data_IF_025721082497
#
_entry.id   IF_025721082497
#
_cell.length_a   1.000
_cell.length_b   1.000
_cell.length_c   1.000
_cell.angle_alpha   90.00
_cell.angle_beta   90.00
_cell.angle_gamma   90.00
#
_symmetry.space_group_name_H-M   'P 1'
#
loop_
_entity.id
_entity.type
_entity.pdbx_description
1 polymer ?
#
# COMPACT_ATOMS: atom_id res chain seq x y z
N UNK A 1 -14.28 10.63 4.89
CA UNK A 1 -14.65 11.04 3.77
C UNK A 1 -13.22 12.23 2.83
N UNK A 2 -12.12 12.00 2.92
CA UNK A 2 -10.94 12.64 2.93
C UNK A 2 -9.72 11.83 2.06
N UNK A 3 -9.82 12.23 0.83
CA UNK A 3 -8.52 12.08 0.36
C UNK A 3 -8.43 11.49 -0.78
N UNK A 4 -8.96 11.14 -1.92
CA UNK A 4 -9.01 10.84 -3.31
C UNK A 4 -7.89 11.59 -4.07
N UNK A 5 -8.10 13.04 -3.59
CA UNK A 5 -7.27 14.22 -4.22
C UNK A 5 -5.59 13.76 -4.51
N UNK A 6 -4.79 13.26 -3.52
CA UNK A 6 -3.40 13.30 -3.30
C UNK A 6 -2.73 12.57 -4.45
N UNK A 7 -3.55 11.22 -4.85
CA UNK A 7 -2.81 10.41 -5.64
C UNK A 7 -3.54 10.74 -7.05
N UNK A 8 -4.20 11.60 -7.30
CA UNK A 8 -5.40 12.07 -8.44
C UNK A 8 -4.08 13.38 -9.14
N UNK A 9 -3.72 14.53 -8.09
CA UNK A 9 -2.87 15.11 -8.01
C UNK A 9 -0.95 14.76 -8.62
N UNK A 10 -1.15 13.85 -7.57
CA UNK A 10 0.31 13.08 -8.36
C UNK A 10 0.16 12.79 -10.14
N UNK A 11 -1.01 11.90 -10.11
CA UNK A 11 -0.87 11.09 -11.49
C UNK A 11 -0.70 12.36 -12.52
N UNK A 12 -1.42 13.53 -12.25
CA UNK A 12 -1.46 14.97 -13.03
C UNK A 12 -0.21 15.00 -13.71
N UNK A 13 0.45 15.42 -12.10
CA UNK A 13 2.04 15.82 -12.39
C UNK A 13 2.75 14.85 -13.28
N UNK A 14 3.23 13.40 -13.29
CA UNK A 14 3.27 12.40 -13.84
C UNK A 14 3.03 12.10 -15.41
N UNK A 15 1.94 12.73 -15.44
CA UNK A 15 1.21 12.67 -17.09
C UNK A 15 1.31 14.64 -17.81
N UNK A 16 1.67 15.03 -16.99
CA UNK A 16 2.25 16.59 -17.64
C UNK A 16 3.44 16.49 -17.67
N UNK A 17 4.57 15.28 -17.14
CA UNK A 17 5.78 15.19 -17.62
C UNK A 17 5.77 14.83 -18.40
N UNK A 18 5.35 13.48 -18.34
CA UNK A 18 5.22 12.36 -19.90
C UNK A 18 4.92 13.35 -21.15
N UNK A 19 3.49 13.73 -21.41
CA UNK A 19 3.49 14.35 -22.42
C UNK A 19 4.12 15.38 -22.48
N UNK A 20 4.85 16.06 -21.79
CA UNK A 20 5.92 17.17 -22.33
C UNK A 20 7.15 16.47 -22.77
N UNK A 21 7.76 15.09 -22.50
CA UNK A 21 8.66 14.47 -22.63
C UNK A 21 8.59 14.04 -24.31
N UNK A 22 7.03 13.62 -24.47
CA UNK A 22 6.20 13.15 -25.78
C UNK A 22 6.52 14.03 -26.95
N UNK A 23 6.49 15.86 -26.41
CA UNK A 23 6.18 16.24 -27.14
C UNK A 23 7.81 17.17 -27.87
N UNK A 24 8.38 16.92 -26.70
CA UNK A 24 10.11 17.38 -26.83
C UNK A 24 10.75 16.35 -27.68
N UNK A 25 10.43 14.65 -27.71
CA UNK A 25 11.02 13.68 -28.66
C UNK A 25 10.31 13.68 -29.78
N UNK A 26 9.05 13.85 -30.03
CA UNK A 26 8.45 14.09 -31.47
C UNK A 26 9.09 15.39 -31.71
N UNK A 27 9.09 16.66 -31.32
CA UNK A 27 9.92 17.59 -32.06
C UNK A 27 10.88 17.06 -32.77
N UNK A 28 11.58 16.52 -32.48
CA UNK A 28 13.42 16.13 -32.38
C UNK A 28 13.29 14.94 -33.33
N UNK A 29 12.15 14.06 -33.50
CA UNK A 29 11.78 12.92 -34.28
C UNK A 29 11.52 13.81 -36.15
N UNK A 30 11.65 14.95 -35.99
CA UNK A 30 11.31 15.51 -37.29
C UNK A 30 12.94 14.83 -38.34
N UNK A 31 12.30 14.37 -39.52
CA UNK A 31 13.06 13.57 -40.33
C UNK A 31 13.88 14.54 -41.18
N UNK A 32 14.79 14.31 -40.84
CA UNK A 32 16.03 15.44 -41.78
C UNK A 32 16.33 14.84 -43.13
N UNK A 33 15.87 13.82 -43.53
CA UNK A 33 15.91 13.20 -44.90
C UNK A 33 14.34 12.44 -44.99
N UNK A 34 14.01 12.74 -46.75
CA UNK A 34 12.87 12.17 -47.36
C UNK A 34 13.19 10.37 -47.05
N UNK A 35 12.03 10.02 -46.91
CA UNK A 35 12.09 8.63 -46.82
C UNK A 35 12.21 8.29 -48.31
N UNK A 36 13.16 6.93 -48.37
CA UNK A 36 13.15 6.56 -49.89
C UNK A 36 12.04 5.61 -50.54
N UNK A 37 11.58 4.68 -49.54
CA UNK A 37 10.43 4.17 -49.76
C UNK A 37 8.87 4.61 -48.65
N UNK A 38 8.19 3.23 -49.75
CA UNK A 38 6.35 3.70 -48.61
C UNK A 38 6.57 3.16 -47.57
N UNK A 39 7.51 2.39 -47.11
CA UNK A 39 7.03 1.92 -45.91
C UNK A 39 8.17 2.82 -44.78
N UNK A 40 8.77 3.65 -44.79
CA UNK A 40 9.57 4.48 -44.44
C UNK A 40 8.44 5.41 -44.34
N UNK A 41 8.00 6.11 -45.08
CA UNK A 41 6.19 7.07 -44.81
C UNK A 41 5.33 6.69 -44.13
N UNK A 42 5.02 5.33 -44.03
CA UNK A 42 4.17 4.77 -43.36
C UNK A 42 5.36 4.87 -41.91
N UNK A 43 6.13 4.67 -41.53
CA UNK A 43 6.89 4.41 -39.87
C UNK A 43 6.51 5.91 -39.61
N UNK A 44 6.90 6.66 -40.28
CA UNK A 44 7.12 8.06 -40.23
C UNK A 44 5.51 8.88 -39.62
N UNK A 45 4.31 7.66 -40.53
CA UNK A 45 3.00 8.30 -40.28
C UNK A 45 2.48 7.91 -38.84
N UNK A 46 3.23 6.52 -38.61
CA UNK A 46 2.86 6.30 -37.22
C UNK A 46 3.68 6.82 -36.11
N UNK A 47 4.83 7.14 -36.34
CA UNK A 47 5.38 8.48 -35.40
C UNK A 47 4.99 9.68 -34.93
N UNK A 48 3.02 9.52 -34.49
CA UNK A 48 2.25 10.16 -34.00
C UNK A 48 2.73 10.25 -32.70
N UNK A 49 2.45 11.44 -31.75
CA UNK A 49 2.62 11.95 -30.88
C UNK A 49 1.96 10.85 -29.71
N UNK A 50 1.11 10.07 -30.27
CA UNK A 50 0.07 8.80 -29.61
C UNK A 50 1.23 7.95 -29.20
N UNK A 51 1.89 7.07 -30.68
CA UNK A 51 2.87 6.26 -30.32
C UNK A 51 3.70 6.21 -29.60
N UNK A 52 4.53 7.70 -29.51
CA UNK A 52 5.92 8.09 -29.00
C UNK A 52 5.12 8.10 -27.55
N UNK A 53 3.81 8.56 -26.96
CA UNK A 53 3.78 8.38 -25.70
C UNK A 53 3.32 6.77 -25.35
N UNK A 54 2.57 6.03 -25.86
CA UNK A 54 2.77 4.61 -25.65
C UNK A 54 4.26 3.60 -24.99
N UNK A 55 5.31 4.48 -26.60
CA UNK A 55 6.58 3.81 -26.27
C UNK A 55 7.23 4.35 -25.20
N UNK A 56 7.09 5.82 -24.65
CA UNK A 56 7.31 6.26 -23.63
C UNK A 56 7.10 6.10 -22.29
N UNK A 57 5.88 5.53 -22.16
CA UNK A 57 5.09 4.98 -21.44
C UNK A 57 5.60 3.68 -20.67
N UNK A 58 5.71 2.56 -22.17
CA UNK A 58 5.84 1.45 -21.66
C UNK A 58 7.78 1.46 -21.26
N UNK A 59 8.69 1.99 -21.46
CA UNK A 59 10.35 2.14 -21.20
C UNK A 59 10.04 2.58 -19.66
N UNK A 60 8.86 3.33 -19.22
CA UNK A 60 9.22 3.77 -17.81
C UNK A 60 9.52 2.40 -17.15
N UNK A 61 8.87 0.87 -18.01
CA UNK A 61 8.94 -0.17 -16.97
C UNK A 61 9.80 -1.47 -17.54
N UNK A 62 10.46 -0.40 -18.34
CA UNK A 62 12.04 -0.81 -19.14
C UNK A 62 11.90 -2.17 -20.44
N UNK A 63 10.33 -1.38 -20.82
CA UNK A 63 10.22 -2.64 -22.03
C UNK A 63 10.43 -1.91 -23.69
N UNK A 64 10.79 -0.92 -23.75
CA UNK A 64 11.76 -0.38 -24.94
C UNK A 64 13.03 0.49 -24.20
N UNK A 65 13.61 0.39 -25.70
CA UNK A 65 14.77 0.85 -25.69
C UNK A 65 15.19 1.70 -26.89
N UNK A 66 16.27 2.59 -26.65
CA UNK A 66 16.34 3.72 -27.68
C UNK A 66 16.44 2.93 -29.04
N UNK A 67 17.17 1.95 -29.30
CA UNK A 67 17.58 1.37 -30.26
C UNK A 67 16.52 0.63 -31.38
N UNK A 68 15.65 0.02 -30.69
CA UNK A 68 13.84 -0.17 -31.38
C UNK A 68 13.51 0.63 -31.59
N UNK A 69 13.49 2.33 -31.23
CA UNK A 69 12.45 2.81 -31.66
C UNK A 69 12.64 3.92 -33.07
N UNK A 70 11.48 3.51 -33.92
CA UNK A 70 11.40 4.18 -35.78
C UNK A 70 11.43 6.04 -35.22
N UNK A 71 12.56 6.80 -36.47
CA UNK A 71 13.19 6.25 -37.72
C UNK A 71 14.69 6.01 -36.89
N UNK A 72 15.61 5.54 -36.44
CA UNK A 72 16.42 6.23 -36.25
C UNK A 72 17.43 6.10 -37.53
N UNK A 73 17.29 5.37 -38.74
CA UNK A 73 17.95 5.45 -39.92
C UNK A 73 17.61 6.76 -40.74
N UNK A 74 16.68 7.63 -40.69
CA UNK A 74 15.96 8.51 -41.11
C UNK A 74 17.11 10.41 -40.37
N UNK A 75 17.43 9.76 -39.44
CA UNK A 75 18.47 10.65 -38.60
C UNK A 75 20.34 10.68 -38.72
N UNK A 76 20.65 12.02 -38.65
CA UNK A 76 22.18 11.79 -38.91
C UNK A 76 22.61 11.20 -37.84
N UNK A 77 23.73 10.78 -37.77
CA UNK A 77 24.59 9.95 -36.42
C UNK A 77 24.61 10.61 -35.39
N UNK A 78 24.90 11.59 -35.49
CA UNK A 78 24.86 12.83 -34.01
C UNK A 78 23.39 12.93 -33.87
N UNK A 79 22.52 12.85 -34.25
CA UNK A 79 21.17 13.27 -33.92
C UNK A 79 20.91 12.03 -33.13
N UNK A 80 21.17 10.14 -33.96
CA UNK A 80 21.27 9.65 -32.69
C UNK A 80 21.63 9.37 -31.10
N UNK A 81 22.98 10.02 -31.38
CA UNK A 81 23.32 10.21 -29.75
C UNK A 81 22.67 11.25 -29.18
N UNK A 82 22.17 12.25 -29.41
CA UNK A 82 21.60 13.42 -29.29
C UNK A 82 19.97 12.57 -28.75
N UNK A 83 19.43 11.90 -29.59
CA UNK A 83 17.97 11.15 -28.88
C UNK A 83 18.19 10.20 -27.63
N UNK A 84 19.42 9.56 -28.17
CA UNK A 84 19.66 8.65 -27.10
C UNK A 84 20.08 9.12 -25.33
N UNK A 85 20.76 9.84 -25.35
CA UNK A 85 21.27 11.40 -24.45
C UNK A 85 20.04 11.95 -23.82
N UNK A 86 18.53 11.99 -24.69
CA UNK A 86 17.44 12.89 -24.00
C UNK A 86 16.94 11.94 -23.79
N UNK A 87 16.64 10.51 -24.08
CA UNK A 87 16.05 9.69 -23.92
C UNK A 87 16.02 8.83 -22.55
N UNK A 88 17.99 9.22 -22.11
CA UNK A 88 18.44 8.76 -21.18
C UNK A 88 17.91 9.81 -19.65
N UNK A 89 18.04 10.59 -20.08
CA UNK A 89 17.51 12.21 -18.73
C UNK A 89 15.85 11.68 -18.83
N UNK A 90 15.32 11.72 -19.70
CA UNK A 90 13.68 11.14 -19.63
C UNK A 90 13.44 10.13 -18.32
N UNK A 91 14.24 8.93 -19.09
CA UNK A 91 14.36 7.83 -18.03
C UNK A 91 14.85 8.27 -16.65
N UNK A 92 15.89 8.83 -16.24
CA UNK A 92 16.50 9.39 -14.97
C UNK A 92 15.48 10.41 -14.29
N UNK A 93 14.34 11.05 -14.86
CA UNK A 93 13.59 12.54 -14.42
C UNK A 93 12.68 11.76 -13.94
N UNK A 94 12.16 10.64 -15.03
CA UNK A 94 10.79 10.43 -14.53
C UNK A 94 11.23 9.27 -13.28
N UNK A 95 11.91 8.52 -13.33
CA UNK A 95 12.49 7.52 -12.22
C UNK A 95 12.44 8.44 -11.23
N UNK A 96 13.27 9.43 -11.22
CA UNK A 96 13.35 10.37 -9.80
C UNK A 96 11.88 10.99 -9.32
N UNK A 97 11.26 11.40 -10.01
CA UNK A 97 10.02 12.11 -10.00
C UNK A 97 9.39 10.67 -9.23
N UNK A 98 8.95 9.68 -10.07
CA UNK A 98 7.86 8.30 -9.59
C UNK A 98 8.53 7.93 -8.31
N UNK A 99 10.11 7.79 -7.90
CA UNK A 99 10.18 7.36 -6.79
C UNK A 99 10.31 8.31 -5.67
N UNK A 100 10.31 9.75 -5.81
CA UNK A 100 10.09 11.06 -4.48
C UNK A 100 8.66 10.63 -4.07
N UNK A 101 7.21 10.51 -5.34
CA UNK A 101 6.31 10.47 -5.04
C UNK A 101 5.67 9.02 -4.28
N UNK A 102 6.05 7.95 -4.59
CA UNK A 102 5.75 6.54 -4.51
C UNK A 102 6.30 6.64 -2.77
N UNK A 103 7.64 7.33 -2.42
CA UNK A 103 7.77 7.45 -0.92
C UNK A 103 7.01 8.41 -0.15
N UNK A 104 6.66 9.65 -1.09
CA UNK A 104 5.53 10.41 -0.38
C UNK A 104 4.58 9.48 0.20
N UNK A 105 3.90 8.90 -0.72
CA UNK A 105 2.34 8.30 -0.39
C UNK A 105 2.82 7.34 0.34
N UNK A 106 4.00 6.39 0.58
CA UNK A 106 3.62 5.66 1.40
C UNK A 106 4.10 6.40 2.98
N UNK A 107 4.81 7.16 2.55
CA UNK A 107 5.08 7.32 3.96
C UNK A 107 3.66 8.40 5.17
N UNK A 108 3.06 9.11 4.28
CA UNK A 108 1.78 9.58 4.78
C UNK A 108 0.80 8.27 5.19
N UNK A 109 0.94 7.23 4.23
CA UNK A 109 -0.05 5.65 4.70
C UNK A 109 0.66 5.38 5.76
N UNK A 110 1.96 4.97 5.94
CA UNK A 110 2.62 4.67 6.93
C UNK A 110 2.98 5.42 8.23
N UNK A 111 2.79 6.56 8.52
CA UNK A 111 2.63 7.51 9.56
C UNK A 111 1.03 7.13 10.17
N UNK A 112 0.32 7.07 9.23
CA UNK A 112 -1.61 6.87 9.36
C UNK A 112 -1.46 6.00 10.64
N UNK A 113 -0.93 4.41 9.44
CA UNK A 113 -1.15 2.91 10.43
C UNK A 113 -0.39 3.01 11.46
N UNK A 114 1.23 3.29 11.75
CA UNK A 114 1.40 3.78 12.96
C UNK A 114 0.93 4.02 13.68
N UNK A 115 0.36 5.52 13.59
CA UNK A 115 -0.31 5.80 14.39
C UNK A 115 -2.12 5.68 15.18
N UNK A 116 -2.48 4.92 14.43
CA UNK A 116 -3.22 3.81 14.17
C UNK A 116 -3.18 2.39 15.34
N UNK A 117 -1.68 1.87 14.89
CA UNK A 117 -1.55 0.61 15.51
C UNK A 117 -0.80 0.70 16.78
N UNK A 118 -0.20 2.33 17.33
CA UNK A 118 -0.13 2.66 18.54
C UNK A 118 -1.06 2.60 19.16
N UNK A 119 -2.04 3.20 18.91
CA UNK A 119 -3.11 3.23 19.59
C UNK A 119 -4.09 2.39 20.07
N UNK A 120 -4.03 1.29 19.07
CA UNK A 120 -4.76 -0.13 19.79
C UNK A 120 -3.72 -0.91 20.39
N UNK A 121 -1.89 -0.98 20.07
CA UNK A 121 -1.78 -1.49 20.80
C UNK A 121 -1.71 -0.97 22.79
N UNK A 122 -1.73 0.61 22.79
CA UNK A 122 -1.55 0.77 24.24
C UNK A 122 -2.98 0.07 24.33
N UNK A 123 -4.24 0.55 23.76
CA UNK A 123 -5.14 -0.21 24.23
C UNK A 123 -5.31 -1.02 24.84
N UNK A 124 -5.13 -2.33 23.75
CA UNK A 124 -4.40 -3.42 24.21
C UNK A 124 -3.79 -3.82 25.13
N UNK A 125 -2.85 -3.46 25.46
CA UNK A 125 -2.14 -3.37 26.84
C UNK A 125 -2.54 -3.09 27.92
N UNK A 126 -3.40 -2.14 27.81
CA UNK A 126 -4.03 -1.71 29.22
C UNK A 126 -5.27 -2.44 29.54
N UNK A 127 -5.99 -3.05 28.22
CA UNK A 127 -6.83 -4.18 28.41
C UNK A 127 -6.34 -4.95 29.40
N UNK A 128 -5.17 -5.45 28.71
CA UNK A 128 -4.53 -6.68 29.10
C UNK A 128 -3.59 -6.94 30.72
N UNK A 129 -3.53 -5.35 31.02
CA UNK A 129 -2.85 -4.97 32.51
C UNK A 129 -4.36 -5.43 33.46
N UNK A 130 -5.18 -4.91 32.90
CA UNK A 130 -6.17 -4.91 33.62
C UNK A 130 -7.01 -6.31 33.72
N UNK A 131 -6.99 -7.42 32.93
CA UNK A 131 -7.21 -8.23 33.04
C UNK A 131 -6.33 -9.13 34.10
N UNK A 132 -5.35 -8.98 33.61
CA UNK A 132 -4.18 -9.61 34.87
C UNK A 132 -4.31 -9.13 36.42
N UNK A 133 -4.74 -8.14 36.60
CA UNK A 133 -4.89 -7.32 37.73
C UNK A 133 -6.20 -8.10 38.82
N UNK A 134 -7.51 -8.28 37.62
CA UNK A 134 -8.55 -8.94 38.53
C UNK A 134 -8.64 -10.06 38.09
N UNK A 135 -7.78 -10.83 37.51
CA UNK A 135 -7.29 -12.46 38.01
C UNK A 135 -6.17 -12.55 38.27
N UNK A 136 -6.82 -12.85 40.03
CA UNK A 136 -5.46 -13.54 40.71
C UNK A 136 -4.67 -14.06 40.23
N UNK A 137 -3.65 -13.90 40.21
CA UNK A 137 -2.26 -13.99 39.35
C UNK A 137 -1.83 -15.46 40.03
N UNK A 138 -2.46 -16.34 40.17
CA UNK A 138 -2.54 -17.96 40.68
C UNK A 138 -1.88 -18.61 39.15
N UNK A 139 -0.91 -19.51 38.90
CA UNK A 139 -0.83 -19.42 37.60
C UNK A 139 -1.47 -20.47 37.31
N UNK A 140 -1.63 -21.17 36.42
CA UNK A 140 -2.21 -21.88 35.95
C UNK A 140 -3.06 -22.75 36.40
N UNK A 141 -1.94 -23.97 37.01
CA UNK A 141 -2.18 -25.23 37.74
C UNK A 141 -2.97 -24.92 38.56
N UNK A 142 -2.74 -24.00 39.58
CA UNK A 142 -3.49 -23.09 40.60
C UNK A 142 -4.54 -22.87 41.05
N UNK A 143 -4.97 -22.31 39.53
CA UNK A 143 -6.17 -21.46 39.65
C UNK A 143 -7.39 -22.22 39.60
N UNK A 144 -7.20 -23.83 39.06
CA UNK A 144 -8.26 -24.86 39.08
C UNK A 144 -8.36 -25.26 40.33
N UNK A 145 -7.23 -25.71 41.19
CA UNK A 145 -7.52 -25.85 42.73
C UNK A 145 -8.17 -25.21 43.60
N UNK A 146 -8.14 -23.88 43.33
CA UNK A 146 -8.74 -22.98 44.38
C UNK A 146 -10.26 -22.69 43.91
N UNK A 147 -10.42 -22.68 42.78
CA UNK A 147 -12.56 -22.79 42.13
C UNK A 147 -12.71 -23.91 42.83
N UNK A 148 -11.64 -25.15 42.21
CA UNK A 148 -12.57 -26.03 42.69
C UNK A 148 -13.06 -26.10 44.69
N UNK A 149 -12.00 -25.99 45.55
CA UNK A 149 -12.05 -25.89 47.22
C UNK A 149 -12.95 -24.71 47.48
N UNK A 150 -12.84 -23.86 46.43
CA UNK A 150 -14.34 -22.62 47.03
C UNK A 150 -15.34 -23.67 46.44
N UNK A 151 -15.92 -24.38 45.31
CA UNK A 151 -16.77 -24.59 45.11
C UNK A 151 -17.22 -26.22 46.59
N UNK A 152 -16.17 -26.96 46.38
CA UNK A 152 -16.83 -27.43 47.59
C UNK A 152 -16.96 -27.55 49.13
N UNK A 153 -16.34 -26.04 49.37
CA UNK A 153 -16.32 -25.21 50.93
C UNK A 153 -18.15 -24.76 50.68
N UNK A 154 -18.25 -24.27 49.51
CA UNK A 154 -19.87 -23.62 49.46
C UNK A 154 -20.65 -24.98 49.40
N UNK A 155 -20.26 -25.61 48.34
CA UNK A 155 -21.27 -26.94 48.64
C UNK A 155 -21.30 -27.90 50.18
N UNK A 156 -20.28 -27.97 50.47
CA UNK A 156 -20.48 -28.80 52.01
C UNK A 156 -21.20 -28.04 53.03
N UNK A 157 -20.87 -26.46 52.86
CA UNK A 157 -21.74 -25.50 54.07
C UNK A 157 -23.13 -25.64 53.72
N UNK A 158 -23.44 -26.06 52.73
CA UNK A 158 -25.16 -25.96 51.73
C UNK A 158 -25.56 -27.08 51.59
N UNK A 159 -25.78 -28.07 52.56
CA UNK A 159 -26.14 -29.31 53.20
C UNK A 159 -27.08 -29.68 51.09
N UNK A 160 -26.73 -29.91 50.57
CA UNK A 160 -27.32 -30.15 48.55
C UNK A 160 -28.20 -29.32 48.63
N UNK A 161 -28.12 -27.91 47.73
CA UNK A 161 -28.63 -27.53 47.36
C UNK A 161 -27.46 -26.24 45.93
N UNK A 162 -27.31 -27.91 45.08
CA UNK A 162 -26.16 -27.32 44.17
C UNK A 162 -26.89 -26.72 42.91
N UNK A 163 -27.72 -26.89 42.52
CA UNK A 163 -28.46 -26.69 41.23
C UNK A 163 -28.32 -24.92 41.10
N UNK A 164 -28.85 -23.79 42.17
CA UNK A 164 -28.80 -22.71 42.24
C UNK A 164 -27.18 -21.97 42.04
N UNK A 165 -26.26 -22.53 42.72
CA UNK A 165 -25.17 -22.07 42.28
C UNK A 165 -24.50 -22.58 41.32
N UNK A 166 -24.48 -22.46 40.75
CA UNK A 166 -23.60 -23.42 39.69
C UNK A 166 -24.63 -22.60 38.35
N UNK A 167 -25.72 -22.34 38.41
CA UNK A 167 -26.46 -21.18 37.55
C UNK A 167 -25.98 -20.16 37.38
N UNK A 168 -25.71 -19.39 39.00
CA UNK A 168 -25.55 -18.54 39.27
C UNK A 168 -23.88 -17.97 38.81
N UNK A 169 -23.13 -18.86 38.76
CA UNK A 169 -22.02 -18.96 39.07
C UNK A 169 -21.68 -19.11 36.90
N UNK A 170 -22.32 -19.95 36.62
CA UNK A 170 -22.33 -19.28 35.35
C UNK A 170 -23.10 -18.30 34.38
N UNK A 171 -24.26 -18.31 35.00
CA UNK A 171 -24.02 -16.86 34.45
C UNK A 171 -23.72 -15.73 34.72
N UNK A 172 -22.89 -15.46 35.72
CA UNK A 172 -22.01 -14.41 36.03
C UNK A 172 -20.95 -14.55 35.09
N UNK A 173 -20.66 -15.68 34.55
CA UNK A 173 -19.28 -15.77 33.53
C UNK A 173 -19.72 -15.85 32.75
N UNK A 174 -21.12 -16.08 31.96
CA UNK A 174 -21.73 -15.96 30.33
C UNK A 174 -21.41 -14.20 30.41
N UNK A 175 -21.81 -13.83 31.63
CA UNK A 175 -22.24 -11.68 31.83
C UNK A 175 -21.04 -11.31 31.61
N UNK A 176 -19.79 -12.33 32.27
CA UNK A 176 -18.42 -11.59 32.01
C UNK A 176 -17.58 -12.07 30.52
N UNK A 177 -18.40 -12.79 29.79
CA UNK A 177 -17.70 -13.32 28.33
C UNK A 177 -18.91 -12.18 27.90
N UNK A 178 -20.05 -11.64 27.56
CA UNK A 178 -20.58 -10.55 26.84
C UNK A 178 -20.15 -9.17 27.18
N UNK A 179 -19.30 -8.96 28.02
CA UNK A 179 -19.45 -7.50 27.98
C UNK A 179 -18.06 -7.56 27.52
N UNK A 180 -16.90 -8.68 27.25
CA UNK A 180 -15.19 -8.47 26.76
C UNK A 180 -15.90 -8.43 24.84
N UNK A 181 -16.78 -9.28 24.63
CA UNK A 181 -17.26 -8.94 23.05
C UNK A 181 -17.62 -7.83 22.90
N UNK A 182 -18.81 -6.64 23.51
CA UNK A 182 -19.27 -5.58 23.30
C UNK A 182 -18.27 -4.59 23.37
N UNK A 183 -16.98 -4.39 23.95
CA UNK A 183 -15.97 -3.71 24.32
C UNK A 183 -14.98 -4.01 23.02
N UNK A 184 -14.99 -4.71 22.49
CA UNK A 184 -14.21 -4.60 21.29
C UNK A 184 -14.82 -4.19 19.67
N UNK A 185 -15.89 -3.97 20.11
CA UNK A 185 -16.71 -3.62 18.79
C UNK A 185 -16.94 -2.09 18.68
N UNK A 186 -16.49 -1.22 19.99
CA UNK A 186 -16.48 0.12 19.42
C UNK A 186 -15.10 0.26 19.68
#
# INVERSE_FOLDING_TARGET
MKNNNKLEMFLVILLLFIAGFTLHITSIFQPAYQPADTDDAQWMRLASPEQTLEMLFFSLFGLVEPDTMPPLHLVPDFGKIILKMIFGIYLLVTLIVLINLLIAMMSDTYQRIQAQSDKEWKFGRAILIRQMNKRSATPAPINMLTKLIVVLKVAYRNNCKLELFFVQQLCIFNKTKEQSNEHFKK
#
